data_IF_790908149133
#
_entry.id   IF_790908149133
#
_cell.length_a   1.000
_cell.length_b   1.000
_cell.length_c   1.000
_cell.angle_alpha   90.00
_cell.angle_beta   90.00
_cell.angle_gamma   90.00
#
_symmetry.space_group_name_H-M   'P 1'
#
loop_
_entity.id
_entity.type
_entity.pdbx_description
1 polymer ?
#
# COMPACT_ATOMS: atom_id res chain seq x y z
N UNK A 1 -25.83 -3.57 61.54
CA UNK A 1 -24.41 -3.66 61.26
C UNK A 1 -23.76 -4.58 60.32
N UNK A 2 -24.01 -5.61 60.00
CA UNK A 2 -23.70 -6.44 59.00
C UNK A 2 -24.01 -6.01 57.91
N UNK A 3 -25.12 -5.20 57.35
CA UNK A 3 -25.20 -5.00 55.84
C UNK A 3 -23.90 -3.74 55.56
N UNK A 4 -23.54 -3.17 56.24
CA UNK A 4 -22.88 -1.85 56.29
C UNK A 4 -21.72 -2.58 55.68
N UNK A 5 -21.18 -3.94 56.73
CA UNK A 5 -19.50 -4.54 56.56
C UNK A 5 -19.54 -5.65 54.98
N UNK A 6 -20.73 -5.56 54.47
CA UNK A 6 -21.11 -6.05 53.21
C UNK A 6 -20.65 -5.07 52.15
N UNK A 7 -21.10 -4.12 52.43
CA UNK A 7 -21.06 -3.01 51.53
C UNK A 7 -19.26 -2.56 51.74
N UNK A 8 -18.78 -2.59 52.43
CA UNK A 8 -17.82 -2.22 52.50
C UNK A 8 -16.69 -3.20 51.91
N UNK A 9 -16.71 -4.29 52.22
CA UNK A 9 -16.33 -5.51 51.65
C UNK A 9 -16.35 -6.19 49.87
N UNK A 10 -17.70 -5.23 49.61
CA UNK A 10 -17.95 -5.01 47.93
C UNK A 10 -17.26 -3.85 47.30
N UNK A 11 -17.00 -2.96 47.97
CA UNK A 11 -16.58 -1.56 47.58
C UNK A 11 -15.24 -1.99 47.63
N UNK A 12 -14.14 -2.54 48.37
CA UNK A 12 -12.78 -2.83 48.33
C UNK A 12 -13.21 -3.48 47.27
N UNK A 13 -13.23 -4.74 46.50
CA UNK A 13 -13.06 -5.73 46.08
C UNK A 13 -13.63 -4.40 44.22
N UNK A 14 -14.83 -3.71 44.21
CA UNK A 14 -14.50 -2.58 42.83
C UNK A 14 -13.50 -1.49 42.94
N UNK A 15 -13.07 -0.99 43.91
CA UNK A 15 -12.04 -0.71 43.94
C UNK A 15 -10.95 -1.62 43.46
N UNK A 16 -10.17 -2.58 43.58
CA UNK A 16 -8.88 -3.39 43.39
C UNK A 16 -9.25 -3.72 42.21
N UNK A 17 -10.85 -3.76 41.66
CA UNK A 17 -11.22 -4.48 40.17
C UNK A 17 -10.44 -3.16 39.18
N UNK A 18 -11.67 -2.57 39.61
CA UNK A 18 -10.78 -0.85 39.28
C UNK A 18 -9.77 -0.24 38.76
N UNK A 19 -8.69 -0.57 40.04
CA UNK A 19 -7.28 -0.48 40.27
C UNK A 19 -6.69 -0.94 38.88
N UNK A 20 -7.07 -2.64 39.05
CA UNK A 20 -6.41 -3.87 38.03
C UNK A 20 -6.91 -3.07 36.62
N UNK A 21 -8.22 -2.89 36.07
CA UNK A 21 -7.94 -2.11 35.10
C UNK A 21 -7.78 -0.98 34.45
N UNK A 22 -7.89 0.07 35.44
CA UNK A 22 -6.66 1.26 35.43
C UNK A 22 -6.13 0.64 34.82
N UNK A 23 -4.89 0.35 35.24
CA UNK A 23 -3.42 -0.19 35.18
C UNK A 23 -3.45 -0.96 33.87
N UNK A 24 -3.71 -1.70 33.62
CA UNK A 24 -4.14 -2.52 32.30
C UNK A 24 -3.84 -1.49 30.89
N UNK A 25 -5.30 -0.81 31.03
CA UNK A 25 -5.82 0.25 30.09
C UNK A 25 -4.56 1.36 29.58
N UNK A 26 -3.78 1.82 30.78
CA UNK A 26 -2.72 2.76 30.68
C UNK A 26 -1.00 2.18 29.93
N UNK A 27 -1.02 0.80 30.71
CA UNK A 27 0.12 -0.06 30.19
C UNK A 27 -0.58 -0.81 28.50
N UNK A 28 -1.64 -0.58 28.03
CA UNK A 28 -2.01 -0.63 27.02
C UNK A 28 -1.62 0.63 26.12
N UNK A 29 -2.16 1.63 26.81
CA UNK A 29 -1.99 3.27 25.81
C UNK A 29 -0.43 3.30 25.60
N UNK A 30 -0.06 3.28 26.52
CA UNK A 30 2.21 3.16 26.49
C UNK A 30 2.61 2.18 25.65
N UNK A 31 1.81 0.94 25.37
CA UNK A 31 2.44 0.12 24.50
C UNK A 31 2.24 0.37 23.19
N UNK A 32 1.21 1.48 23.31
CA UNK A 32 0.57 1.48 22.06
C UNK A 32 1.01 2.89 21.25
N UNK A 33 1.57 4.03 22.06
CA UNK A 33 2.12 5.28 21.92
C UNK A 33 3.41 4.60 21.71
N UNK A 34 4.11 3.89 22.37
CA UNK A 34 5.94 2.63 21.70
C UNK A 34 5.02 2.59 20.16
N UNK A 35 4.40 1.77 20.08
CA UNK A 35 4.03 1.44 18.66
C UNK A 35 3.83 2.32 17.29
N UNK A 36 2.92 3.66 18.06
CA UNK A 36 2.97 4.90 17.12
C UNK A 36 4.09 5.26 17.07
N UNK A 37 4.98 5.45 17.50
CA UNK A 37 6.27 5.70 17.14
C UNK A 37 7.43 5.19 16.56
N UNK A 38 7.49 4.07 16.59
CA UNK A 38 7.95 3.08 15.89
C UNK A 38 7.47 2.99 14.05
N UNK A 39 5.90 2.87 14.09
CA UNK A 39 5.55 3.31 12.72
C UNK A 39 5.68 4.51 12.07
N UNK A 40 5.73 5.66 12.97
CA UNK A 40 6.09 7.04 12.85
C UNK A 40 7.67 7.11 12.14
N UNK A 41 8.37 6.35 12.86
CA UNK A 41 9.99 6.37 12.52
C UNK A 41 10.20 5.44 11.05
N UNK A 42 9.56 4.46 10.80
CA UNK A 42 9.69 3.60 9.88
C UNK A 42 9.11 4.38 8.65
N UNK A 43 7.80 5.13 8.59
CA UNK A 43 7.56 6.17 7.71
C UNK A 43 8.13 6.86 7.68
N UNK A 44 9.25 7.63 8.30
CA UNK A 44 9.93 8.70 7.76
C UNK A 44 11.15 8.50 7.51
N UNK A 45 11.55 6.82 7.81
CA UNK A 45 12.33 6.06 6.93
C UNK A 45 12.36 6.42 5.58
N UNK A 46 11.12 5.29 5.08
CA UNK A 46 10.61 4.89 4.04
C UNK A 46 10.50 6.11 3.09
N UNK A 47 10.57 7.62 3.78
CA UNK A 47 10.00 8.64 2.74
C UNK A 47 11.30 9.37 2.69
N UNK A 48 12.66 9.23 3.55
CA UNK A 48 13.96 9.28 3.18
C UNK A 48 14.32 8.76 1.81
N UNK A 49 14.24 7.66 2.59
CA UNK A 49 14.71 6.35 1.24
C UNK A 49 14.35 6.88 -0.30
N UNK A 50 12.81 7.32 -0.23
CA UNK A 50 12.41 7.81 -1.42
C UNK A 50 12.85 9.41 -1.36
N UNK A 51 13.24 10.19 -1.11
CA UNK A 51 14.09 11.05 -1.12
C UNK A 51 15.53 10.98 -1.72
N UNK A 52 16.44 10.50 -1.08
CA UNK A 52 17.72 10.37 -1.21
C UNK A 52 17.66 9.73 -2.56
N UNK A 53 16.85 8.99 -3.13
CA UNK A 53 16.90 8.10 -4.06
C UNK A 53 16.57 9.58 -5.37
N UNK A 54 15.64 10.33 -5.24
CA UNK A 54 15.65 11.72 -6.27
C UNK A 54 16.75 12.46 -6.73
N UNK A 55 17.73 12.79 -5.63
CA UNK A 55 18.49 13.55 -5.42
C UNK A 55 19.91 12.96 -6.48
N UNK A 56 20.31 12.05 -6.20
CA UNK A 56 21.52 11.22 -6.50
C UNK A 56 21.70 10.51 -8.02
N UNK A 57 20.49 10.27 -9.28
CA UNK A 57 20.59 9.50 -10.38
C UNK A 57 19.46 9.92 -10.70
N UNK A 58 18.93 10.06 -12.54
CA UNK A 58 19.84 9.76 -13.73
C UNK A 58 20.76 8.41 -13.65
N UNK A 59 20.08 7.46 -12.85
CA UNK A 59 20.55 6.15 -12.60
C UNK A 59 19.45 4.95 -12.19
N UNK A 60 18.61 4.96 -13.08
CA UNK A 60 18.39 3.41 -13.35
C UNK A 60 18.61 2.62 -11.63
N UNK A 61 16.83 2.64 -12.14
CA UNK A 61 16.32 1.04 -11.15
C UNK A 61 16.56 1.02 -9.32
N UNK A 62 15.46 0.88 -8.60
CA UNK A 62 15.23 0.38 -7.52
C UNK A 62 13.95 1.19 -7.11
N UNK A 63 13.05 0.21 -7.04
CA UNK A 63 12.38 -0.77 -6.34
C UNK A 63 12.11 -0.53 -4.76
N UNK A 64 10.89 -0.27 -4.03
CA UNK A 64 11.36 -0.12 -2.72
C UNK A 64 9.78 0.41 -2.01
N UNK A 65 8.99 1.03 -3.00
CA UNK A 65 7.68 2.27 -2.52
C UNK A 65 6.74 1.74 -4.05
N UNK A 66 7.14 0.81 -4.72
CA UNK A 66 6.46 0.96 -5.81
C UNK A 66 5.30 0.51 -6.45
N UNK A 67 4.46 -0.54 -5.34
CA UNK A 67 3.54 -1.02 -5.99
C UNK A 67 2.20 -0.30 -6.91
N UNK A 68 1.93 1.32 -6.29
CA UNK A 68 1.21 1.56 -7.38
C UNK A 68 2.02 2.57 -8.40
N UNK A 69 2.95 2.75 -8.11
CA UNK A 69 3.77 3.74 -9.57
C UNK A 69 4.78 2.43 -10.72
N UNK A 70 4.85 1.30 -9.73
CA UNK A 70 5.03 -0.01 -10.38
C UNK A 70 3.92 -0.26 -11.58
N UNK A 71 3.06 -0.28 -11.13
CA UNK A 71 1.66 -0.61 -11.52
C UNK A 71 1.48 0.75 -12.99
N UNK A 72 0.99 1.94 -12.15
CA UNK A 72 0.97 3.09 -13.17
C UNK A 72 2.41 3.01 -14.39
N UNK A 73 3.25 2.63 -14.13
CA UNK A 73 4.50 2.51 -15.42
C UNK A 73 3.76 0.81 -15.79
N UNK A 74 3.77 -0.19 -15.50
CA UNK A 74 2.95 -1.54 -16.28
C UNK A 74 2.00 -0.99 -17.23
N UNK A 75 1.23 -0.26 -16.61
CA UNK A 75 -0.06 -0.07 -16.89
C UNK A 75 0.04 0.96 -18.05
N UNK A 76 0.79 2.00 -18.43
CA UNK A 76 1.67 2.81 -19.12
C UNK A 76 2.01 2.44 -20.60
N UNK A 77 3.04 1.27 -20.05
CA UNK A 77 3.54 0.02 -21.33
C UNK A 77 2.59 -0.34 -22.13
N UNK A 78 1.64 -1.07 -21.42
CA UNK A 78 0.55 -1.76 -21.50
C UNK A 78 -0.14 -0.85 -22.53
N UNK A 79 -0.22 0.16 -22.08
CA UNK A 79 -1.01 1.22 -23.20
C UNK A 79 -0.75 2.17 -23.99
N UNK A 80 0.53 2.10 -24.43
CA UNK A 80 1.38 1.91 -25.15
C UNK A 80 1.57 1.13 -26.28
N UNK A 81 1.87 -0.32 -25.53
CA UNK A 81 1.78 -1.38 -26.72
C UNK A 81 0.60 -1.86 -27.68
N UNK A 82 -0.73 -1.18 -26.67
CA UNK A 82 -2.25 -1.29 -27.07
C UNK A 82 -2.25 -0.64 -28.22
N UNK A 83 -2.04 1.05 -27.72
CA UNK A 83 -1.91 1.95 -29.08
C UNK A 83 -1.14 1.53 -30.52
N UNK A 84 -0.21 1.17 -30.39
CA UNK A 84 0.61 0.83 -30.92
C UNK A 84 0.20 -0.19 -32.45
N UNK A 85 -0.55 -1.25 -31.39
CA UNK A 85 -1.40 -2.81 -32.41
C UNK A 85 -2.20 -2.09 -33.13
N UNK A 86 -3.23 -1.46 -32.56
CA UNK A 86 -4.35 -0.36 -33.09
C UNK A 86 -3.72 0.33 -34.36
N UNK A 87 -2.91 0.94 -34.06
CA UNK A 87 -2.29 2.02 -34.75
C UNK A 87 -1.77 1.15 -36.22
N UNK A 88 -1.05 0.56 -36.11
CA UNK A 88 -0.28 -0.54 -36.77
C UNK A 88 -1.75 -1.28 -37.49
N UNK A 89 -2.53 -2.30 -37.22
CA UNK A 89 -3.96 -2.25 -37.80
C UNK A 89 -4.22 -1.22 -38.78
N UNK A 90 -4.80 0.21 -37.84
CA UNK A 90 -5.77 1.11 -38.60
C UNK A 90 -4.19 1.71 -39.77
N UNK A 91 -3.11 1.24 -39.96
CA UNK A 91 -2.39 1.87 -40.89
C UNK A 91 -2.05 0.44 -42.25
N UNK A 92 -2.29 -0.19 -41.57
CA UNK A 92 -2.14 -1.24 -43.09
C UNK A 92 -3.88 -1.40 -43.53
N UNK A 93 -5.25 -1.57 -42.69
CA UNK A 93 -6.06 -0.70 -43.54
C UNK A 93 -6.39 -0.19 -44.14
N UNK A 94 -5.66 1.17 -43.68
CA UNK A 94 -6.04 2.52 -44.59
C UNK A 94 -5.24 2.36 -45.66
N UNK A 95 -3.95 1.68 -45.46
CA UNK A 95 -3.21 1.18 -46.76
C UNK A 95 -3.90 0.13 -47.87
N UNK A 96 -5.00 0.02 -47.79
CA UNK A 96 -5.82 -1.05 -48.13
C UNK A 96 -4.56 -2.15 -48.38
N UNK A 97 -3.77 -2.67 -47.43
CA UNK A 97 -3.42 -3.79 -47.81
C UNK A 97 -3.81 -5.05 -47.88
N UNK A 98 -3.38 -5.72 -48.66
CA UNK A 98 -3.64 -7.25 -48.62
C UNK A 98 -4.11 -8.42 -47.90
N UNK A 99 -4.89 -8.83 -48.50
CA UNK A 99 -5.34 -10.36 -46.87
C UNK A 99 -4.50 -11.02 -46.40
N UNK A 100 -3.26 -11.24 -46.84
CA UNK A 100 -2.36 -12.24 -46.29
C UNK A 100 -1.68 -11.05 -45.70
N UNK A 101 -1.37 -9.98 -46.03
CA UNK A 101 -0.66 -8.67 -44.82
C UNK A 101 -1.46 -8.48 -43.61
N UNK A 102 -2.70 -8.22 -43.83
CA UNK A 102 -3.40 -7.78 -42.35
C UNK A 102 -3.97 -8.96 -42.12
N UNK A 103 -4.10 -10.02 -42.54
CA UNK A 103 -3.55 -12.00 -41.47
C UNK A 103 -2.08 -11.94 -40.68
N UNK A 104 -1.00 -11.54 -41.21
CA UNK A 104 -0.20 -11.81 -40.59
C UNK A 104 -0.14 -10.40 -39.70
N UNK A 105 -0.61 -9.40 -39.43
CA UNK A 105 -0.74 -8.59 -38.73
C UNK A 105 -2.02 -8.52 -37.52
N UNK A 106 -3.29 -9.42 -37.90
CA UNK A 106 -4.01 -9.84 -36.66
C UNK A 106 -3.45 -10.72 -36.29
N UNK A 107 -2.46 -11.68 -36.30
CA UNK A 107 -2.12 -13.13 -35.99
C UNK A 107 -0.88 -12.64 -34.77
N UNK A 108 -0.32 -11.44 -35.17
CA UNK A 108 0.85 -10.93 -34.32
C UNK A 108 0.01 -9.94 -33.14
N UNK A 109 -1.28 -9.80 -33.17
CA UNK A 109 -1.66 -9.15 -32.15
C UNK A 109 -2.65 -10.16 -31.40
N UNK A 110 -2.45 -11.55 -31.96
CA UNK A 110 -3.35 -12.57 -31.30
C UNK A 110 -2.29 -13.45 -30.42
N UNK A 111 -0.92 -13.29 -30.57
CA UNK A 111 -0.34 -14.21 -30.16
C UNK A 111 0.34 -14.00 -28.38
#
# INVERSE_FOLDING_TARGET
>A
MLQTMRRLAQNREAARKSRLRKKAYVQQLENSRLKLTQLEQELQRARQQGIFISSSADQSHSMSGNGALAFDTEYARWLEEHNRQVNELRAAVNAHAGDTELRSVVEKIMS
#
